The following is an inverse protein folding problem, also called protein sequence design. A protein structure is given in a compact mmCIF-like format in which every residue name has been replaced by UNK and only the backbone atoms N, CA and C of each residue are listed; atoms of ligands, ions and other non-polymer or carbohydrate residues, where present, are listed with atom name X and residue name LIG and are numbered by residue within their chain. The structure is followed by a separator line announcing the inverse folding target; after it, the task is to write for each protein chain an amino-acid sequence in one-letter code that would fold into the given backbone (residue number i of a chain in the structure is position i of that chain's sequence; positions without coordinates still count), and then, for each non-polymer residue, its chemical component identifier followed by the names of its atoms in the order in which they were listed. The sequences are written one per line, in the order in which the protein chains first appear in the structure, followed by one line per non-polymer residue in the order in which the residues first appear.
data_IF_968354852197
#
_entry.id   IF_968354852197
#
_cell.length_a   1.000
_cell.length_b   1.000
_cell.length_c   1.000
_cell.angle_alpha   90.00
_cell.angle_beta   90.00
_cell.angle_gamma   90.00
#
_symmetry.space_group_name_H-M   'P 1'
#
loop_
_entity.id
_entity.type
_entity.pdbx_description
1 polymer ?
#
# COMPACT_ATOMS: atom_id res chain seq x y z
N UNK A 1 -2.00 -31.27 -46.63
CA UNK A 1 -2.68 -30.74 -46.17
C UNK A 1 -3.93 -31.51 -45.33
N UNK A 2 -3.79 -31.80 -43.88
CA UNK A 2 -4.08 -32.64 -43.44
C UNK A 2 -5.20 -32.05 -42.48
N UNK A 3 -6.70 -31.87 -42.31
CA UNK A 3 -7.69 -31.35 -41.59
C UNK A 3 -7.88 -31.98 -40.37
N UNK A 4 -7.09 -31.79 -39.31
CA UNK A 4 -7.24 -31.91 -37.84
C UNK A 4 -8.79 -32.11 -37.79
N UNK A 5 -9.41 -33.15 -37.32
CA UNK A 5 -10.84 -33.20 -37.07
C UNK A 5 -10.61 -32.84 -35.60
N UNK A 6 -11.51 -31.61 -35.06
CA UNK A 6 -11.75 -31.64 -33.92
C UNK A 6 -13.07 -32.47 -33.32
N UNK A 7 -12.99 -33.64 -32.54
CA UNK A 7 -14.12 -34.42 -32.06
C UNK A 7 -14.74 -33.34 -31.29
N UNK A 8 -15.96 -33.82 -30.96
CA UNK A 8 -17.18 -32.95 -30.20
C UNK A 8 -16.40 -32.71 -28.66
N UNK A 9 -17.02 -32.28 -27.75
CA UNK A 9 -16.58 -33.01 -26.42
C UNK A 9 -18.09 -33.53 -25.49
N UNK A 10 -17.91 -34.90 -25.20
CA UNK A 10 -18.76 -36.07 -24.61
C UNK A 10 -19.98 -34.86 -23.76
N UNK A 11 -20.96 -35.59 -23.76
CA UNK A 11 -22.51 -35.08 -23.37
C UNK A 11 -21.68 -35.06 -21.38
N UNK A 12 -20.83 -35.85 -21.18
CA UNK A 12 -20.46 -35.69 -19.65
C UNK A 12 -19.41 -34.02 -19.86
N UNK A 13 -18.69 -34.12 -20.92
CA UNK A 13 -17.34 -33.26 -20.30
C UNK A 13 -18.61 -31.72 -20.50
N UNK A 14 -19.38 -31.80 -21.26
CA UNK A 14 -20.71 -30.69 -21.38
C UNK A 14 -21.35 -30.02 -20.39
N UNK A 15 -21.63 -31.24 -19.63
CA UNK A 15 -22.19 -31.39 -18.03
C UNK A 15 -21.71 -30.99 -16.88
N UNK A 16 -20.13 -31.20 -17.23
CA UNK A 16 -19.15 -30.71 -15.83
C UNK A 16 -18.87 -29.35 -16.49
N UNK A 17 -18.81 -28.67 -17.75
CA UNK A 17 -18.59 -27.48 -17.67
C UNK A 17 -20.22 -27.00 -17.39
N UNK A 18 -20.82 -27.28 -17.44
CA UNK A 18 -22.17 -26.43 -16.95
C UNK A 18 -22.67 -26.60 -15.82
N UNK A 19 -22.14 -27.09 -14.97
CA UNK A 19 -22.08 -27.45 -13.39
C UNK A 19 -21.38 -26.12 -12.55
N UNK A 20 -20.41 -25.42 -13.47
CA UNK A 20 -19.19 -24.94 -13.15
C UNK A 20 -19.80 -23.63 -12.84
N UNK A 21 -20.84 -23.11 -13.99
CA UNK A 21 -21.57 -21.84 -14.01
C UNK A 21 -23.42 -21.63 -13.49
N UNK A 22 -23.04 -22.52 -12.32
CA UNK A 22 -24.18 -22.24 -11.49
C UNK A 22 -23.85 -21.28 -10.36
N UNK A 23 -24.20 -20.21 -10.22
CA UNK A 23 -24.00 -19.61 -8.64
C UNK A 23 -24.91 -20.19 -7.37
N UNK A 24 -24.76 -21.79 -7.24
CA UNK A 24 -25.15 -22.34 -6.31
C UNK A 24 -23.90 -22.72 -5.14
N UNK A 25 -24.14 -21.98 -4.04
CA UNK A 25 -23.06 -21.82 -2.94
C UNK A 25 -23.34 -23.69 -2.29
N UNK A 26 -21.80 -24.15 -2.51
CA UNK A 26 -22.28 -25.40 -1.56
C UNK A 26 -21.71 -25.17 0.07
N UNK A 27 -22.40 -26.09 0.33
CA UNK A 27 -22.08 -26.05 1.99
C UNK A 27 -21.46 -26.90 2.94
N UNK A 28 -20.59 -27.07 3.54
CA UNK A 28 -20.34 -27.50 4.16
C UNK A 28 -20.38 -27.28 5.88
N UNK A 29 -20.77 -28.40 6.98
CA UNK A 29 -21.25 -28.13 8.05
C UNK A 29 -20.59 -28.84 9.25
N UNK A 30 -20.09 -28.73 10.59
CA UNK A 30 -19.88 -29.42 11.47
C UNK A 30 -18.40 -29.39 11.30
N UNK A 31 -18.02 -30.81 11.88
CA UNK A 31 -16.88 -31.35 12.32
C UNK A 31 -15.55 -31.26 10.91
N UNK A 32 -16.50 -31.58 9.68
CA UNK A 32 -16.05 -31.55 8.19
C UNK A 32 -15.83 -30.31 7.69
N UNK A 33 -16.28 -29.27 7.63
CA UNK A 33 -15.87 -27.91 7.30
C UNK A 33 -15.04 -27.18 8.25
N UNK A 34 -14.83 -27.70 9.67
CA UNK A 34 -13.45 -27.51 10.56
C UNK A 34 -12.31 -27.76 9.90
N UNK A 35 -12.38 -29.30 9.54
CA UNK A 35 -11.13 -29.87 9.54
C UNK A 35 -10.93 -29.38 8.02
N UNK A 36 -11.64 -28.83 6.98
CA UNK A 36 -11.15 -28.22 5.59
C UNK A 36 -10.51 -26.53 5.96
N UNK A 37 -11.05 -26.21 6.65
CA UNK A 37 -10.42 -24.60 7.11
C UNK A 37 -9.28 -24.83 8.00
N UNK A 38 -9.03 -25.69 8.76
CA UNK A 38 -7.75 -26.25 9.68
C UNK A 38 -6.84 -26.46 8.41
N UNK A 39 -7.25 -27.56 7.58
CA UNK A 39 -6.18 -27.91 7.03
C UNK A 39 -5.64 -26.47 5.59
N UNK A 40 -6.56 -25.81 5.48
CA UNK A 40 -6.11 -24.85 4.81
C UNK A 40 -5.22 -23.98 5.43
N UNK A 41 -5.75 -23.32 7.04
CA UNK A 41 -4.68 -22.48 7.56
C UNK A 41 -3.34 -23.18 7.86
N UNK A 42 -3.52 -24.29 7.90
CA UNK A 42 -1.82 -25.30 8.78
C UNK A 42 -1.07 -25.02 6.73
N UNK A 43 -1.89 -25.89 5.72
CA UNK A 43 -0.86 -25.56 4.42
C UNK A 43 -0.17 -23.59 4.45
N UNK A 44 -1.10 -23.19 4.50
CA UNK A 44 -0.35 -21.77 4.33
C UNK A 44 0.59 -21.33 5.23
N UNK A 45 0.69 -21.85 6.82
CA UNK A 45 1.47 -21.29 7.76
C UNK A 45 2.75 -21.88 8.06
N UNK A 46 2.47 -23.71 7.62
CA UNK A 46 3.49 -24.55 7.47
C UNK A 46 4.78 -23.89 6.28
N UNK A 47 3.68 -23.15 5.25
CA UNK A 47 4.65 -22.98 4.16
C UNK A 47 5.96 -21.26 4.56
N UNK A 48 4.83 -20.81 5.23
CA UNK A 48 5.16 -19.71 5.83
C UNK A 48 6.37 -19.34 6.64
N UNK A 49 5.81 -20.99 7.71
CA UNK A 49 6.65 -20.69 8.96
C UNK A 49 8.24 -21.58 8.54
N UNK A 50 8.82 -21.68 7.73
CA UNK A 50 10.22 -21.97 7.23
C UNK A 50 10.80 -20.72 6.97
N UNK A 51 10.61 -19.58 6.91
CA UNK A 51 11.10 -18.74 6.57
C UNK A 51 11.45 -17.99 8.33
N UNK A 52 11.09 -18.54 9.19
CA UNK A 52 11.25 -18.32 10.60
C UNK A 52 12.45 -17.93 11.41
N UNK A 53 13.09 -16.99 11.69
CA UNK A 53 14.15 -16.34 12.33
C UNK A 53 15.83 -16.91 12.16
N UNK A 54 16.42 -17.21 12.52
CA UNK A 54 17.81 -17.58 12.14
C UNK A 54 18.34 -18.33 11.55
N UNK A 55 17.35 -19.70 11.36
CA UNK A 55 17.33 -20.87 10.51
C UNK A 55 16.44 -20.48 9.47
N UNK A 56 15.86 -19.60 9.30
CA UNK A 56 14.98 -19.30 8.33
C UNK A 56 15.63 -19.16 6.47
N UNK A 57 14.48 -20.10 5.77
CA UNK A 57 14.90 -20.30 4.24
C UNK A 57 14.10 -19.76 3.41
N UNK A 58 14.54 -19.57 2.15
CA UNK A 58 13.53 -18.82 0.99
C UNK A 58 12.96 -19.92 0.68
N UNK A 59 11.55 -19.12 0.14
CA UNK A 59 10.55 -19.80 -0.44
C UNK A 59 10.66 -19.88 -1.69
N UNK A 60 10.57 -20.64 -3.10
CA UNK A 60 10.58 -20.45 -4.31
C UNK A 60 9.41 -20.42 -4.74
N UNK A 61 8.67 -19.78 -5.44
CA UNK A 61 7.45 -19.14 -5.86
C UNK A 61 7.02 -19.34 -7.52
N UNK A 62 6.75 -20.11 -8.11
CA UNK A 62 6.39 -20.25 -9.37
C UNK A 62 5.30 -19.32 -10.13
N UNK A 63 5.75 -18.53 -10.48
CA UNK A 63 5.40 -17.13 -11.47
C UNK A 63 4.10 -18.06 -12.85
N UNK A 64 3.54 -17.09 -13.41
CA UNK A 64 2.98 -17.32 -14.76
C UNK A 64 3.89 -17.44 -15.53
N UNK A 65 4.16 -15.92 -15.23
CA UNK A 65 5.48 -15.70 -16.77
C UNK A 65 6.30 -15.01 -15.56
N UNK A 66 7.96 -14.91 -16.48
CA UNK A 66 9.02 -14.71 -15.95
C UNK A 66 9.96 -15.51 -14.91
N UNK A 67 10.37 -14.80 -14.25
CA UNK A 67 11.38 -15.65 -13.44
C UNK A 67 10.80 -16.17 -12.10
N UNK A 68 10.87 -17.61 -11.15
CA UNK A 68 10.60 -17.89 -10.12
C UNK A 68 11.04 -16.93 -9.12
N UNK A 69 9.91 -16.29 -8.24
CA UNK A 69 10.48 -15.26 -6.72
C UNK A 69 11.25 -16.60 -6.09
N UNK A 70 12.05 -16.31 -5.57
CA UNK A 70 12.86 -16.15 -4.45
C UNK A 70 12.19 -15.38 -2.97
N UNK A 71 11.69 -15.54 -2.29
CA UNK A 71 11.58 -14.79 -0.99
C UNK A 71 11.44 -15.72 -0.16
N UNK A 72 11.52 -14.87 1.30
CA UNK A 72 11.54 -14.91 2.59
C UNK A 72 10.91 -14.33 3.44
N UNK A 73 9.91 -13.46 2.55
CA UNK A 73 8.90 -12.34 3.16
C UNK A 73 7.63 -13.26 3.16
N UNK A 74 7.15 -13.52 4.21
CA UNK A 74 5.86 -13.51 4.60
C UNK A 74 4.84 -13.78 4.44
N UNK A 75 4.65 -12.05 4.00
CA UNK A 75 3.45 -11.81 4.06
C UNK A 75 3.32 -11.82 2.07
N UNK A 76 4.77 -11.86 1.41
CA UNK A 76 4.51 -11.86 0.11
C UNK A 76 4.29 -13.57 -0.18
N UNK A 77 4.61 -14.64 0.56
CA UNK A 77 4.45 -16.13 0.15
C UNK A 77 3.18 -16.47 0.59
N UNK A 78 2.19 -15.65 1.58
CA UNK A 78 1.16 -15.63 1.85
C UNK A 78 -0.18 -15.69 1.12
N UNK A 79 0.51 -13.96 0.19
CA UNK A 79 -0.79 -14.01 -0.98
C UNK A 79 -0.88 -14.92 -1.97
N UNK A 80 0.83 -15.51 -2.39
CA UNK A 80 0.87 -16.52 -3.46
C UNK A 80 0.13 -17.25 -2.93
N UNK A 81 -0.31 -17.81 -1.96
CA UNK A 81 -0.48 -19.33 -1.65
C UNK A 81 -2.23 -19.25 -2.47
N UNK A 82 -2.69 -19.89 -3.15
CA UNK A 82 -3.96 -20.43 -3.42
C UNK A 82 -4.38 -21.73 -3.77
N UNK A 83 -5.28 -22.45 -3.04
CA UNK A 83 -5.80 -23.79 -2.70
C UNK A 83 -6.45 -24.62 -3.65
N UNK A 84 -6.39 -25.47 -4.03
CA UNK A 84 -7.77 -26.10 -5.45
C UNK A 84 -9.17 -26.17 -4.70
N UNK A 85 -9.11 -26.80 -3.25
CA UNK A 85 -9.94 -27.00 -2.80
C UNK A 85 -10.81 -25.82 -2.14
N UNK A 86 -12.02 -25.30 -2.53
CA UNK A 86 -12.51 -23.80 -2.47
C UNK A 86 -12.65 -23.79 -0.56
N UNK A 87 -13.14 -24.91 0.47
CA UNK A 87 -12.95 -24.43 1.74
C UNK A 87 -11.46 -24.84 2.50
N UNK A 88 -10.70 -25.33 1.95
CA UNK A 88 -9.28 -25.26 2.15
C UNK A 88 -8.93 -23.68 1.97
N UNK A 89 -8.83 -23.54 0.75
CA UNK A 89 -8.62 -22.10 0.41
C UNK A 89 -9.16 -20.80 1.31
N UNK A 90 -10.41 -21.39 1.78
CA UNK A 90 -10.96 -20.15 3.18
C UNK A 90 -9.99 -20.04 4.20
N UNK A 91 -9.86 -21.38 4.71
CA UNK A 91 -8.77 -21.53 5.84
C UNK A 91 -7.56 -20.74 5.83
N UNK A 92 -7.10 -21.03 4.32
CA UNK A 92 -5.45 -20.01 3.82
C UNK A 92 -6.43 -18.60 4.14
N UNK A 93 -6.69 -18.27 2.91
CA UNK A 93 -7.65 -16.34 3.23
C UNK A 93 -7.55 -15.74 4.96
N UNK A 94 -8.17 -16.59 5.90
CA UNK A 94 -7.80 -16.09 7.01
C UNK A 94 -6.61 -15.48 7.69
N UNK A 95 -5.39 -16.72 7.55
CA UNK A 95 -4.64 -16.18 7.67
C UNK A 95 -3.28 -15.71 6.55
N UNK A 96 -3.68 -15.67 5.93
CA UNK A 96 -3.31 -14.75 4.11
C UNK A 96 -3.65 -12.91 5.09
N UNK A 97 -4.77 -12.89 5.85
CA UNK A 97 -5.66 -11.21 6.05
C UNK A 97 -4.44 -11.37 7.36
N UNK A 98 -4.38 -11.92 8.26
CA UNK A 98 -3.35 -11.75 9.23
C UNK A 98 -2.01 -11.51 9.03
N UNK A 99 -1.46 -12.38 7.88
CA UNK A 99 0.02 -11.37 7.93
C UNK A 99 -0.17 -9.87 6.67
N UNK A 100 -1.29 -10.00 5.87
CA UNK A 100 -1.53 -8.54 5.65
C UNK A 100 -1.62 -7.30 6.30
N UNK A 101 -2.73 -7.50 7.27
CA UNK A 101 -2.56 -7.11 8.40
C UNK A 101 -1.65 -6.26 9.18
N UNK A 102 -0.93 -7.17 9.42
CA UNK A 102 0.71 -7.51 10.19
C UNK A 102 1.22 -6.32 9.44
N UNK A 103 1.31 -6.62 8.35
CA UNK A 103 1.99 -5.79 7.33
C UNK A 103 1.97 -4.45 7.34
N UNK A 104 0.49 -3.80 7.18
CA UNK A 104 0.27 -2.95 6.93
C UNK A 104 0.11 -2.06 7.99
N UNK A 105 0.24 -2.44 9.30
CA UNK A 105 0.34 -1.73 10.35
C UNK A 105 1.96 -1.42 10.54
N UNK A 106 3.06 -2.53 10.77
CA UNK A 106 4.11 -2.86 11.18
C UNK A 106 5.10 -3.00 10.25
N UNK A 107 4.91 -3.10 8.91
CA UNK A 107 6.11 -4.15 7.98
C UNK A 107 6.99 -4.79 7.97
N UNK A 108 6.93 -5.17 9.55
CA UNK A 108 7.08 -6.35 9.65
C UNK A 108 6.54 -7.71 10.91
N UNK A 109 7.39 -8.80 10.87
CA UNK A 109 6.63 -9.96 12.11
C UNK A 109 5.64 -10.49 11.44
N UNK A 110 5.36 -10.33 10.05
CA UNK A 110 4.14 -10.86 8.99
C UNK A 110 4.47 -12.54 9.22
N UNK A 111 5.82 -13.29 9.00
CA UNK A 111 5.81 -14.99 9.80
C UNK A 111 5.49 -15.14 10.74
N UNK A 112 5.90 -14.14 11.97
CA UNK A 112 5.37 -14.50 13.74
C UNK A 112 4.38 -14.64 13.92
N UNK A 113 3.52 -13.87 13.22
CA UNK A 113 2.10 -13.57 13.47
C UNK A 113 1.14 -14.57 12.75
N UNK A 114 1.58 -14.88 11.01
CA UNK A 114 1.16 -16.27 11.01
C UNK A 114 1.03 -17.78 11.83
N UNK A 115 2.43 -17.92 12.15
CA UNK A 115 2.61 -18.74 13.13
C UNK A 115 1.81 -18.84 14.74
N UNK A 116 1.61 -17.62 14.87
CA UNK A 116 0.53 -17.58 16.05
C UNK A 116 -0.57 -17.57 16.05
N UNK A 117 -1.24 -17.26 14.68
CA UNK A 117 -2.50 -17.31 14.25
C UNK A 117 -2.50 -18.76 14.27
N UNK A 118 -1.84 -19.63 13.40
CA UNK A 118 -1.87 -21.06 13.62
C UNK A 118 -2.10 -21.55 14.97
N UNK A 119 -0.88 -21.54 15.68
CA UNK A 119 -0.94 -22.30 17.10
C UNK A 119 -2.10 -21.94 18.32
N UNK A 120 -3.04 -20.56 18.04
CA UNK A 120 -4.17 -20.43 18.18
C UNK A 120 -5.35 -21.14 17.53
N UNK A 121 -5.57 -20.96 16.22
CA UNK A 121 -6.65 -22.21 16.10
C UNK A 121 -6.45 -23.00 16.13
N UNK A 122 -5.37 -24.08 16.09
CA UNK A 122 -4.90 -25.52 16.29
C UNK A 122 -5.31 -25.75 17.91
N UNK A 123 -5.19 -24.67 18.72
CA UNK A 123 -5.30 -25.06 20.18
C UNK A 123 -7.01 -24.81 20.48
N UNK A 124 -7.23 -23.90 19.78
CA UNK A 124 -8.52 -23.42 20.13
C UNK A 124 -10.19 -24.93 19.34
N UNK A 125 -9.36 -25.56 18.02
CA UNK A 125 -10.18 -26.81 17.56
C UNK A 125 -9.91 -27.54 18.03
N UNK A 126 -8.42 -28.18 19.15
CA UNK A 126 -8.36 -29.15 20.10
C UNK A 126 -9.47 -29.11 20.86
N UNK A 127 -9.97 -27.73 21.75
CA UNK A 127 -10.52 -27.60 22.93
C UNK A 127 -11.90 -27.76 22.23
N UNK A 128 -12.74 -27.21 21.39
CA UNK A 128 -14.24 -27.26 20.32
C UNK A 128 -14.40 -28.86 19.98
N UNK A 129 -13.02 -29.55 19.95
CA UNK A 129 -13.39 -30.84 19.71
C UNK A 129 -13.51 -31.32 20.94
N UNK A 130 -13.06 -31.01 21.90
CA UNK A 130 -13.01 -31.74 23.36
C UNK A 130 -14.49 -31.34 23.94
N UNK A 131 -15.46 -30.46 23.40
CA UNK A 131 -16.85 -30.50 23.99
C UNK A 131 -16.61 -28.83 24.60
N UNK A 132 -15.18 -28.02 24.42
CA UNK A 132 -15.72 -26.55 25.29
C UNK A 132 -17.14 -25.75 24.47
N UNK A 133 -17.36 -24.57 25.09
CA UNK A 133 -18.34 -24.17 24.30
C UNK A 133 -17.69 -22.84 23.98
N UNK A 134 -17.52 -22.46 22.43
CA UNK A 134 -17.03 -21.37 21.45
C UNK A 134 -17.42 -20.50 22.14
N UNK A 135 -18.07 -19.65 22.83
CA UNK A 135 -18.40 -18.26 23.51
C UNK A 135 -17.25 -18.41 24.47
N UNK A 136 -17.23 -19.08 24.84
CA UNK A 136 -16.49 -19.25 26.49
C UNK A 136 -15.18 -19.15 26.26
N UNK A 137 -14.56 -20.04 25.19
CA UNK A 137 -13.00 -20.04 24.45
C UNK A 137 -13.05 -19.01 23.93
N UNK A 138 -14.05 -18.31 22.92
CA UNK A 138 -13.38 -16.98 22.64
C UNK A 138 -13.48 -15.65 23.31
N UNK A 139 -13.60 -15.56 24.79
CA UNK A 139 -13.52 -14.58 25.77
C UNK A 139 -12.38 -14.92 26.44
N UNK A 140 -12.33 -16.41 26.38
CA UNK A 140 -10.78 -16.71 27.41
C UNK A 140 -9.64 -16.29 26.55
N UNK A 141 -9.86 -16.95 25.11
CA UNK A 141 -8.61 -16.36 24.06
C UNK A 141 -8.59 -14.38 24.09
N UNK A 142 -9.48 -14.41 23.68
CA UNK A 142 -9.58 -12.39 24.18
C UNK A 142 -9.03 -12.17 24.51
N UNK A 143 -9.30 -12.54 26.19
CA UNK A 143 -8.29 -11.84 27.67
C UNK A 143 -7.09 -12.24 27.83
N UNK A 144 -6.83 -13.34 27.21
CA UNK A 144 -5.28 -13.63 26.94
C UNK A 144 -4.76 -13.09 26.17
N UNK A 145 -5.11 -13.03 25.26
CA UNK A 145 -4.38 -11.94 23.89
C UNK A 145 -4.04 -10.72 24.39
N UNK A 146 -4.89 -9.99 25.36
CA UNK A 146 -4.94 -8.49 25.94
C UNK A 146 -4.25 -8.61 26.88
N UNK A 147 -4.35 -9.35 27.67
CA UNK A 147 -2.97 -9.28 28.66
C UNK A 147 -1.40 -9.77 28.48
N UNK A 148 -1.46 -10.29 27.39
CA UNK A 148 -0.16 -10.72 26.86
C UNK A 148 0.44 -9.17 25.91
N UNK A 149 -0.82 -8.49 25.12
CA UNK A 149 -0.57 -7.31 24.27
C UNK A 149 0.02 -6.51 25.86
N UNK A 150 -0.60 -6.16 27.26
CA UNK A 150 -0.19 -5.50 27.91
C UNK A 150 1.26 -5.53 28.47
N UNK A 151 1.50 -7.09 28.59
CA UNK A 151 2.89 -7.53 29.15
C UNK A 151 4.23 -7.26 27.98
N UNK A 152 3.48 -7.58 26.75
CA UNK A 152 4.73 -6.74 25.50
C UNK A 152 4.82 -5.23 25.78
N UNK A 153 3.90 -4.30 25.33
CA UNK A 153 3.89 -2.97 25.81
C UNK A 153 5.06 -2.65 26.98
N UNK A 154 4.35 -3.41 28.11
CA UNK A 154 5.28 -3.10 29.30
C UNK A 154 7.25 -3.28 29.37
N UNK A 155 7.12 -4.61 28.25
CA UNK A 155 8.73 -4.65 27.95
C UNK A 155 8.98 -4.01 27.21
N UNK A 156 8.53 -3.24 26.29
CA UNK A 156 8.96 -2.82 25.19
C UNK A 156 9.43 -1.35 25.27
N UNK A 157 10.90 -1.32 24.67
CA UNK A 157 11.60 -0.18 24.72
C UNK A 157 11.65 1.03 23.67
N UNK A 158 11.62 2.36 23.73
CA UNK A 158 11.35 2.95 23.11
C UNK A 158 12.86 3.02 22.36
N UNK A 159 13.08 2.97 20.99
CA UNK A 159 13.91 3.46 20.01
C UNK A 159 14.88 4.78 19.94
N UNK A 160 15.85 5.20 19.81
CA UNK A 160 16.12 6.30 20.25
C UNK A 160 17.54 6.01 19.46
N UNK A 161 18.01 7.11 18.07
CA UNK A 161 19.13 7.56 17.63
C UNK A 161 19.37 6.28 16.50
N UNK A 162 20.29 6.37 15.73
CA UNK A 162 20.63 5.88 14.46
C UNK A 162 21.35 4.33 14.91
N UNK A 163 21.84 4.24 15.76
CA UNK A 163 22.48 2.65 16.00
C UNK A 163 21.64 1.86 16.70
N UNK A 164 20.72 2.05 17.21
CA UNK A 164 19.22 1.58 17.38
C UNK A 164 18.29 1.19 15.85
N UNK A 165 18.10 2.25 15.26
CA UNK A 165 17.65 2.04 14.27
C UNK A 165 18.02 1.00 12.96
N UNK A 166 19.35 1.06 13.42
CA UNK A 166 20.19 0.49 12.29
C UNK A 166 20.37 -1.18 12.61
N UNK A 167 19.66 -1.24 14.12
CA UNK A 167 20.15 -2.67 14.52
C UNK A 167 18.73 -3.30 14.10
N UNK A 168 17.86 -2.73 14.16
CA UNK A 168 16.01 -2.94 14.07
C UNK A 168 16.02 -3.27 11.97
N UNK A 169 16.63 -2.15 11.63
CA UNK A 169 16.61 -2.19 10.24
C UNK A 169 17.46 -3.85 9.73
N UNK A 170 18.53 -3.99 10.20
CA UNK A 170 19.36 -5.29 9.89
C UNK A 170 18.64 -6.40 10.43
N UNK A 171 18.21 -6.66 11.30
CA UNK A 171 17.09 -8.01 11.73
C UNK A 171 15.92 -7.85 10.84
N UNK A 172 15.32 -7.10 10.50
CA UNK A 172 14.05 -7.01 9.50
C UNK A 172 15.10 -7.33 8.11
N UNK A 173 15.77 -6.95 7.68
CA UNK A 173 16.06 -7.00 6.23
C UNK A 173 17.04 -8.26 6.28
N UNK A 174 18.08 -8.82 7.42
CA UNK A 174 18.81 -9.78 7.06
C UNK A 174 20.25 -9.38 7.21
N UNK A 175 20.48 -8.04 6.68
CA UNK A 175 22.04 -7.77 6.14
C UNK A 175 22.00 -6.31 7.28
N UNK A 176 23.01 -6.34 7.70
CA UNK A 176 23.78 -5.07 8.74
C UNK A 176 24.18 -3.98 7.63
N UNK A 177 24.67 -3.73 6.25
CA UNK A 177 24.97 -2.51 5.58
C UNK A 177 23.38 -1.79 4.95
N UNK A 178 22.21 -3.19 4.65
CA UNK A 178 21.05 -1.93 4.64
C UNK A 178 20.03 -1.93 5.60
N UNK A 179 20.47 -2.38 7.09
CA UNK A 179 20.28 -1.81 8.35
C UNK A 179 20.83 -0.29 8.24
N UNK A 180 22.38 -0.35 8.16
CA UNK A 180 22.75 1.21 8.15
C UNK A 180 22.49 2.46 6.86
N UNK A 181 22.12 1.78 5.82
CA UNK A 181 21.39 2.49 4.73
C UNK A 181 20.38 2.92 5.36
N UNK A 182 19.02 2.37 6.13
CA UNK A 182 18.07 2.99 6.02
C UNK A 182 18.17 3.68 7.54
N UNK A 183 18.77 3.20 8.23
CA UNK A 183 19.30 4.19 9.47
C UNK A 183 19.88 5.48 8.86
N UNK A 184 20.64 5.81 8.38
CA UNK A 184 21.70 6.87 7.43
C UNK A 184 20.29 7.50 6.42
N UNK A 185 19.41 7.13 6.19
CA UNK A 185 17.73 7.57 5.29
C UNK A 185 16.85 8.52 6.69
N UNK A 186 16.99 7.38 7.52
CA UNK A 186 16.20 7.81 8.56
C UNK A 186 16.92 9.16 9.38
N UNK A 187 17.86 9.72 9.59
CA UNK A 187 18.73 10.42 10.21
C UNK A 187 18.21 11.65 9.23
N UNK A 188 18.79 11.73 8.01
CA UNK A 188 18.58 12.85 7.50
C UNK A 188 17.14 13.31 7.28
N UNK A 189 16.31 12.24 7.50
CA UNK A 189 14.26 12.75 7.19
C UNK A 189 14.08 13.19 8.54
N UNK A 190 14.56 12.94 9.28
CA UNK A 190 13.90 13.29 10.31
C UNK A 190 13.06 11.92 11.26
N UNK A 191 12.69 12.00 12.14
CA UNK A 191 11.75 10.82 12.59
C UNK A 191 10.42 11.08 12.01
N UNK A 192 9.48 12.32 11.44
CA UNK A 192 8.32 12.25 10.72
C UNK A 192 8.86 11.89 9.02
N UNK A 193 9.98 11.87 8.74
CA UNK A 193 10.37 11.77 7.32
C UNK A 193 10.19 10.27 7.04
N UNK A 194 9.90 10.00 5.30
CA UNK A 194 9.16 8.92 4.43
C UNK A 194 10.86 8.75 3.40
N UNK A 195 10.80 7.02 3.73
CA UNK A 195 12.16 6.83 2.92
C UNK A 195 11.11 6.11 2.06
N UNK A 196 11.52 6.04 0.48
CA UNK A 196 11.34 5.25 -1.00
C UNK A 196 12.12 4.34 -1.17
N UNK A 197 11.96 3.59 -1.70
CA UNK A 197 13.10 2.61 -2.53
C UNK A 197 12.73 2.63 -4.10
N UNK A 198 13.63 2.63 -5.11
CA UNK A 198 13.53 2.98 -6.04
C UNK A 198 14.76 1.77 -6.73
N UNK A 199 14.26 1.37 -7.80
CA UNK A 199 15.38 0.93 -8.99
C UNK A 199 16.31 1.96 -9.17
N UNK A 200 17.88 1.65 -9.41
CA UNK A 200 18.86 2.37 -9.87
C UNK A 200 19.05 1.76 -11.04
N UNK A 201 19.46 2.87 -12.11
CA UNK A 201 19.91 2.49 -13.43
C UNK A 201 21.51 2.41 -13.33
N UNK A 202 21.88 2.36 -12.26
CA UNK A 202 22.91 2.01 -11.86
C UNK A 202 23.27 0.80 -11.40
N UNK A 203 24.47 0.24 -11.34
CA UNK A 203 24.83 -1.08 -10.32
C UNK A 203 24.94 -0.87 -8.41
N UNK A 204 24.74 0.50 -8.31
CA UNK A 204 25.03 0.95 -6.96
C UNK A 204 24.19 1.04 -6.11
N UNK A 205 23.72 0.85 -5.07
CA UNK A 205 22.26 1.41 -4.44
C UNK A 205 23.42 2.91 -3.75
N UNK A 206 22.12 4.08 -3.90
CA UNK A 206 22.69 4.89 -3.76
C UNK A 206 21.09 5.71 -3.00
N UNK A 207 21.57 6.42 -1.84
CA UNK A 207 20.75 7.92 -1.09
C UNK A 207 20.76 8.79 -1.29
N UNK A 208 19.23 9.20 -1.61
CA UNK A 208 19.32 10.69 -2.07
C UNK A 208 18.34 11.04 -1.39
N UNK A 209 18.31 12.62 -1.18
CA UNK A 209 17.78 13.25 -0.04
C UNK A 209 16.74 13.86 -1.27
N UNK A 210 15.58 13.93 -1.55
CA UNK A 210 14.93 15.02 -2.37
C UNK A 210 13.81 15.36 -1.74
N UNK A 211 13.35 16.76 -1.87
CA UNK A 211 11.78 17.16 -1.76
C UNK A 211 10.93 16.94 -2.00
N UNK A 212 10.14 16.36 -1.21
CA UNK A 212 8.63 15.96 -1.20
C UNK A 212 7.80 15.47 -0.19
N UNK A 213 6.74 15.04 0.35
CA UNK A 213 5.59 14.77 0.93
C UNK A 213 4.87 13.28 0.61
N UNK A 214 4.56 12.94 1.89
CA UNK A 214 3.36 11.41 2.09
C UNK A 214 2.34 12.25 3.07
N UNK A 215 1.30 12.31 2.54
CA UNK A 215 -0.02 12.12 3.28
C UNK A 215 -1.27 10.97 2.89
N UNK A 216 -2.01 10.85 4.59
CA UNK A 216 -2.54 9.64 4.73
C UNK A 216 -4.24 9.70 3.63
N UNK A 217 -3.98 9.22 2.62
CA UNK A 217 -5.36 8.95 1.40
C UNK A 217 -3.53 8.40 -0.02
N UNK A 218 -5.06 7.11 0.11
CA UNK A 218 -4.76 6.36 -0.81
C UNK A 218 -5.55 6.62 -2.39
N UNK A 219 -5.37 5.59 -3.37
CA UNK A 219 -6.51 5.95 -4.03
C UNK A 219 -7.90 5.35 -4.34
N UNK A 220 -8.55 5.99 -4.85
CA UNK A 220 -9.81 6.00 -5.11
C UNK A 220 -10.27 4.44 -5.48
N UNK A 221 -9.82 3.65 -6.10
CA UNK A 221 -10.06 2.62 -6.42
C UNK A 221 -9.10 1.76 -6.62
N UNK A 222 -8.93 0.21 -6.22
CA UNK A 222 -7.90 -0.59 -6.26
C UNK A 222 -7.93 -1.04 -7.80
N UNK A 223 -8.75 -0.73 -8.80
CA UNK A 223 -8.51 -0.53 -10.55
C UNK A 223 -7.23 0.40 -10.62
N UNK A 224 -7.19 1.63 -9.75
CA UNK A 224 -6.11 2.41 -10.53
C UNK A 224 -4.70 2.20 -9.74
N UNK A 225 -4.54 1.01 -9.31
CA UNK A 225 -3.02 0.14 -9.24
C UNK A 225 -2.47 0.06 -10.37
N UNK A 226 -1.03 0.68 -10.78
CA UNK A 226 0.09 0.10 -11.75
C UNK A 226 0.01 -1.11 -11.68
N UNK A 227 0.64 -1.55 -10.82
CA UNK A 227 1.17 -2.97 -10.11
C UNK A 227 0.04 -3.70 -9.22
N UNK A 228 -0.47 -4.68 -9.79
CA UNK A 228 -1.48 -5.55 -9.16
C UNK A 228 -1.07 -5.79 -7.91
N UNK A 229 -0.12 -6.65 -8.57
CA UNK A 229 0.99 -7.64 -6.78
C UNK A 229 1.18 -6.93 -5.91
N UNK A 230 1.66 -5.76 -5.58
CA UNK A 230 2.38 -4.93 -4.74
C UNK A 230 0.79 -3.85 -4.59
N UNK A 231 -0.50 -3.71 -5.16
CA UNK A 231 -1.22 -2.76 -5.02
C UNK A 231 -1.21 -1.25 -5.01
N UNK A 232 -0.39 -0.79 -5.71
CA UNK A 232 0.23 0.21 -5.58
C UNK A 232 0.34 0.87 -7.62
N UNK A 233 0.44 2.23 -7.10
CA UNK A 233 0.02 2.55 -8.35
C UNK A 233 1.57 3.44 -8.61
N UNK A 234 2.26 3.47 -9.24
CA UNK A 234 3.36 4.57 -9.49
C UNK A 234 3.40 4.98 -11.05
N UNK A 235 4.08 6.57 -10.70
CA UNK A 235 3.28 7.58 -11.57
C UNK A 235 4.92 8.34 -11.84
N UNK A 236 5.57 8.31 -13.27
CA UNK A 236 6.61 8.84 -13.12
C UNK A 236 6.34 9.81 -14.44
N UNK A 237 6.97 11.14 -13.40
CA UNK A 237 6.98 13.06 -14.41
C UNK A 237 5.60 12.78 -14.63
N UNK A 238 3.92 12.58 -13.26
CA UNK A 238 2.82 12.85 -13.68
C UNK A 238 2.80 14.72 -13.80
N UNK A 239 1.47 15.10 -14.09
CA UNK A 239 0.84 15.75 -13.88
C UNK A 239 0.17 15.83 -12.63
N UNK A 240 -0.13 17.13 -11.82
CA UNK A 240 -0.87 16.63 -10.65
C UNK A 240 -2.42 18.29 -10.45
N UNK A 241 -3.45 17.44 -10.85
CA UNK A 241 -4.62 18.21 -10.61
C UNK A 241 -5.18 18.33 -9.30
N UNK A 242 -5.16 19.34 -8.59
CA UNK A 242 -5.25 19.75 -6.88
C UNK A 242 -6.57 20.34 -6.67
N UNK A 243 -7.89 20.01 -6.83
CA UNK A 243 -8.98 20.86 -6.26
C UNK A 243 -9.57 20.54 -4.81
N UNK A 244 -9.98 21.25 -4.75
CA UNK A 244 -11.21 20.87 -3.01
C UNK A 244 -12.47 20.28 -3.54
N UNK A 245 -12.87 20.53 -4.48
CA UNK A 245 -13.68 20.19 -5.13
C UNK A 245 -14.53 18.94 -4.91
N UNK A 246 -15.23 18.27 -4.80
CA UNK A 246 -15.91 16.79 -5.99
C UNK A 246 -16.13 16.80 -7.55
N UNK A 247 -15.46 15.38 -7.95
CA UNK A 247 -15.61 15.44 -9.34
C UNK A 247 -16.57 14.29 -9.15
N UNK A 248 -17.68 14.51 -9.52
CA UNK A 248 -18.87 13.32 -10.15
C UNK A 248 -18.92 13.31 -11.12
N UNK A 249 -18.95 14.68 -12.17
CA UNK A 249 -19.10 14.59 -13.58
C UNK A 249 -17.96 14.85 -14.32
N UNK A 250 -17.77 13.97 -15.51
CA UNK A 250 -16.73 13.49 -16.17
C UNK A 250 -16.50 15.13 -17.24
N UNK A 251 -17.09 15.96 -17.55
CA UNK A 251 -17.48 16.74 -18.41
C UNK A 251 -16.39 18.15 -17.64
N UNK A 252 -16.53 17.79 -16.50
CA UNK A 252 -15.75 19.06 -15.80
C UNK A 252 -14.27 18.99 -15.99
N UNK A 253 -13.91 18.18 -15.99
CA UNK A 253 -12.76 17.86 -15.98
C UNK A 253 -12.20 17.17 -17.71
N UNK A 254 -13.12 16.98 -18.85
CA UNK A 254 -12.87 16.36 -19.74
C UNK A 254 -12.01 17.36 -21.04
N UNK A 255 -11.89 19.07 -21.02
CA UNK A 255 -11.15 19.58 -21.61
C UNK A 255 -9.83 19.47 -21.25
N UNK A 256 -9.40 19.40 -20.02
CA UNK A 256 -8.20 18.57 -19.33
C UNK A 256 -7.48 17.72 -19.62
N UNK A 257 -8.76 16.52 -20.14
CA UNK A 257 -8.20 15.10 -19.92
C UNK A 257 -7.55 14.96 -21.48
N UNK A 258 -8.47 15.71 -22.35
CA UNK A 258 -8.13 15.34 -23.57
C UNK A 258 -6.62 15.70 -24.05
N UNK A 259 -6.48 17.00 -23.40
CA UNK A 259 -4.96 17.88 -23.97
C UNK A 259 -3.93 16.60 -23.13
N UNK A 260 -4.23 16.10 -22.04
CA UNK A 260 -3.25 15.33 -21.05
C UNK A 260 -3.05 14.16 -22.20
N UNK A 261 -4.31 13.31 -22.68
CA UNK A 261 -3.96 12.20 -23.42
C UNK A 261 -3.41 12.28 -24.71
N UNK A 262 -3.67 13.67 -25.34
CA UNK A 262 -2.98 14.15 -26.47
C UNK A 262 -1.86 14.08 -26.53
N UNK A 263 -1.10 14.49 -25.25
CA UNK A 263 0.22 14.91 -25.10
C UNK A 263 1.05 13.13 -24.62
N UNK A 264 0.07 12.24 -24.36
CA UNK A 264 0.71 10.76 -23.72
C UNK A 264 1.17 10.93 -22.14
N UNK A 265 0.34 12.29 -21.50
CA UNK A 265 1.25 12.45 -20.20
C UNK A 265 0.49 11.07 -19.18
N UNK A 266 0.85 11.28 -17.81
CA UNK A 266 0.34 10.48 -16.85
C UNK A 266 -0.33 11.82 -16.21
N UNK A 267 -1.43 11.29 -15.22
CA UNK A 267 -2.27 12.64 -14.35
C UNK A 267 -2.49 11.81 -12.97
N UNK A 268 -1.90 12.58 -11.83
CA UNK A 268 -2.66 12.37 -10.19
C UNK A 268 -3.87 13.40 -10.40
N UNK A 269 -4.61 13.08 -9.68
CA UNK A 269 -6.20 13.82 -9.19
C UNK A 269 -6.28 13.97 -8.12
N UNK A 270 -6.01 14.89 -7.07
CA UNK A 270 -6.00 15.27 -6.01
C UNK A 270 -7.03 16.08 -5.71
N UNK A 271 -8.86 15.00 -5.33
CA UNK A 271 -9.40 16.15 -5.15
C UNK A 271 -10.75 15.95 -3.98
N UNK A 272 -11.68 16.70 -3.40
CA UNK A 272 -12.19 16.10 -2.57
C UNK A 272 -13.10 14.54 -2.67
N UNK A 273 -13.14 14.18 -3.23
CA UNK A 273 -13.67 13.17 -3.84
C UNK A 273 -13.77 12.75 -5.12
N UNK A 274 -13.76 11.66 -5.68
CA UNK A 274 -13.96 11.24 -7.30
C UNK A 274 -14.71 10.35 -7.18
N UNK A 275 -16.31 10.52 -7.76
CA UNK A 275 -16.96 9.59 -7.38
C UNK A 275 -18.52 9.60 -8.77
N UNK A 276 -18.97 8.46 -9.04
CA UNK A 276 -20.12 8.21 -9.89
C UNK A 276 -19.44 8.06 -11.33
N UNK A 277 -19.89 8.79 -12.63
CA UNK A 277 -19.75 9.10 -13.85
C UNK A 277 -17.83 9.07 -13.61
N UNK A 278 -17.59 10.20 -13.27
CA UNK A 278 -16.17 10.41 -13.51
C UNK A 278 -15.13 9.33 -13.16
N UNK A 279 -16.02 8.68 -11.67
CA UNK A 279 -14.66 7.57 -11.41
C UNK A 279 -14.65 6.37 -12.74
N UNK A 280 -15.98 5.91 -12.87
CA UNK A 280 -16.27 5.52 -13.99
C UNK A 280 -15.65 5.49 -14.92
N UNK A 281 -15.68 6.57 -15.42
CA UNK A 281 -15.06 7.00 -16.71
C UNK A 281 -13.55 6.68 -16.79
N UNK A 282 -12.86 7.65 -15.89
CA UNK A 282 -11.42 7.31 -15.22
C UNK A 282 -11.38 6.17 -15.28
N UNK A 283 -11.60 5.07 -14.86
CA UNK A 283 -11.45 3.41 -14.73
C UNK A 283 -11.71 3.11 -16.19
N UNK A 284 -12.34 3.06 -16.62
CA UNK A 284 -12.61 2.21 -17.84
C UNK A 284 -11.47 2.66 -18.71
N UNK A 285 -11.01 4.03 -19.41
CA UNK A 285 -10.19 4.72 -19.72
C UNK A 285 -8.59 4.37 -19.51
N UNK A 286 -8.62 3.97 -18.40
CA UNK A 286 -6.98 3.47 -17.93
C UNK A 286 -6.87 2.21 -18.09
N UNK A 287 -8.23 1.48 -18.00
CA UNK A 287 -8.06 -0.55 -17.81
C UNK A 287 -7.97 -0.65 -19.84
N UNK A 288 -8.59 -0.01 -20.23
CA UNK A 288 -8.36 0.01 -21.61
C UNK A 288 -7.24 0.55 -22.18
N UNK A 289 -5.74 1.15 -21.72
CA UNK A 289 -4.92 1.46 -21.70
C UNK A 289 -5.04 3.15 -22.90
N UNK A 290 -5.86 3.58 -22.14
CA UNK A 290 -6.07 4.76 -23.06
C UNK A 290 -4.99 5.88 -22.99
N UNK A 291 -5.65 6.33 -21.63
CA UNK A 291 -4.17 7.02 -20.46
C UNK A 291 -4.31 6.63 -19.09
N UNK A 292 -3.21 6.69 -18.19
CA UNK A 292 -2.41 6.68 -17.44
C UNK A 292 -3.45 7.61 -16.55
N UNK A 293 -4.30 7.54 -15.58
CA UNK A 293 -4.49 8.29 -14.41
C UNK A 293 -4.84 7.53 -13.42
N UNK A 294 -4.66 8.33 -11.50
CA UNK A 294 -4.70 7.88 -10.19
C UNK A 294 -5.45 8.59 -9.64
N UNK A 295 -6.87 8.63 -9.17
CA UNK A 295 -7.56 9.72 -8.46
C UNK A 295 -6.90 9.22 -7.03
N UNK A 296 -6.78 10.51 -6.30
CA UNK A 296 -6.36 10.43 -4.68
C UNK A 296 -7.75 11.32 -3.80
N UNK A 297 -8.02 11.13 -2.53
CA UNK A 297 -9.11 11.61 -2.18
C UNK A 297 -7.67 12.58 -1.33
N UNK A 298 -8.41 14.15 -1.23
CA UNK A 298 -7.78 15.33 -0.74
C UNK A 298 -7.48 14.85 1.07
N UNK A 299 -6.53 15.12 1.55
CA UNK A 299 -6.11 15.01 2.86
C UNK A 299 -6.83 15.90 3.97
N UNK A 300 -7.29 15.81 4.93
CA UNK A 300 -7.88 16.51 5.93
C UNK A 300 -9.10 16.56 5.55
N UNK A 301 -9.37 17.55 6.41
CA UNK A 301 -11.02 17.85 6.27
C UNK A 301 -11.42 19.63 6.69
N UNK A 302 -11.85 20.08 5.93
CA UNK A 302 -12.55 21.45 6.40
C UNK A 302 -10.82 22.49 5.81
N UNK A 303 -11.17 23.50 7.00
CA UNK A 303 -9.76 24.32 6.46
C UNK A 303 -8.00 23.78 6.64
N UNK A 304 -8.13 22.86 7.12
CA UNK A 304 -6.79 22.03 7.14
C UNK A 304 -6.86 21.16 5.69
N UNK A 305 -7.79 20.67 5.01
CA UNK A 305 -7.61 20.40 4.09
C UNK A 305 -7.24 21.36 3.10
N UNK A 306 -7.72 22.69 2.77
CA UNK A 306 -7.31 23.90 2.14
C UNK A 306 -6.25 23.84 2.40
N UNK A 307 -5.37 23.94 3.33
CA UNK A 307 -4.43 24.46 3.64
C UNK A 307 -3.16 23.14 3.35
N UNK A 308 -3.41 21.85 3.21
CA UNK A 308 -2.98 20.71 3.06
C UNK A 308 -2.53 20.69 1.56
N UNK A 309 -3.85 21.26 0.94
CA UNK A 309 -3.99 21.58 -0.86
C UNK A 309 -2.80 22.42 -0.89
N UNK A 310 -2.89 23.53 -0.47
CA UNK A 310 -2.16 24.29 -0.74
C UNK A 310 -0.02 24.12 -0.36
N UNK A 311 -0.22 23.50 0.75
CA UNK A 311 1.12 22.51 0.79
C UNK A 311 1.28 21.74 -0.53
N UNK A 312 0.74 21.12 -1.31
CA UNK A 312 1.54 20.04 -2.01
C UNK A 312 1.00 20.86 -2.99
N UNK A 313 0.23 22.08 -3.65
CA UNK A 313 0.33 22.61 -4.73
C UNK A 313 1.84 23.26 -4.73
N UNK A 314 2.27 24.24 -3.59
CA UNK A 314 3.46 25.13 -3.37
C UNK A 314 4.84 23.92 -3.45
N UNK A 315 4.93 22.23 -3.33
CA UNK A 315 5.54 21.68 -3.11
C UNK A 315 5.91 20.99 -4.69
N UNK A 316 4.66 21.08 -5.48
CA UNK A 316 4.73 20.63 -6.85
C UNK A 316 4.83 21.52 -7.71
N UNK A 317 4.56 23.11 -7.64
CA UNK A 317 4.33 24.16 -8.39
C UNK A 317 3.28 24.45 -9.01
N UNK A 318 2.47 23.82 -8.34
CA UNK A 318 0.73 23.75 -9.42
C UNK A 318 -0.10 24.59 -8.38
N UNK A 319 -1.18 24.91 -8.77
CA UNK A 319 -2.23 25.67 -8.90
C UNK A 319 -3.81 24.94 -7.74
N UNK A 320 -4.21 25.26 -6.37
CA UNK A 320 -5.49 24.62 -5.70
C UNK A 320 -6.59 25.20 -6.78
N UNK A 321 -6.91 24.23 -7.52
CA UNK A 321 -8.33 24.58 -8.24
C UNK A 321 -9.28 24.86 -7.01
N UNK A 322 -9.81 25.91 -6.79
CA UNK A 322 -11.22 26.54 -5.83
C UNK A 322 -11.97 27.31 -6.41
N UNK A 323 -13.23 27.68 -6.18
CA UNK A 323 -14.21 28.74 -6.04
C UNK A 323 -13.94 29.66 -5.17
N UNK A 324 -13.48 29.70 -3.87
CA UNK A 324 -13.14 30.53 -3.36
C UNK A 324 -11.81 31.08 -3.56
N UNK A 325 -10.70 30.94 -4.48
CA UNK A 325 -9.42 31.47 -5.09
C UNK A 325 -9.88 31.77 -6.24
N UNK A 326 -11.06 31.58 -7.19
CA UNK A 326 -11.86 32.11 -8.35
C UNK A 326 -11.33 30.83 -9.53
N UNK A 327 -10.78 29.51 -9.51
CA UNK A 327 -10.78 29.06 -10.19
C UNK A 327 -12.02 28.06 -10.46
N UNK A 328 -12.36 27.79 -11.74
CA UNK A 328 -13.13 26.47 -11.93
C UNK A 328 -12.69 25.27 -12.83
N UNK A 329 -12.76 24.42 -12.54
CA UNK A 329 -11.95 22.52 -13.22
C UNK A 329 -12.39 22.76 -14.74
N UNK A 330 -13.02 23.80 -15.50
CA UNK A 330 -13.56 23.65 -16.55
C UNK A 330 -12.60 24.36 -17.14
N UNK A 331 -12.01 25.37 -16.74
CA UNK A 331 -10.77 26.57 -16.69
C UNK A 331 -9.77 26.12 -17.11
N UNK A 332 -9.82 24.49 -16.32
CA UNK A 332 -8.18 24.40 -15.81
C UNK A 332 -7.34 23.88 -17.08
N UNK A 333 -6.08 24.27 -16.97
CA UNK A 333 -4.99 24.46 -17.92
C UNK A 333 -3.78 23.66 -17.30
N UNK A 334 -3.15 23.24 -18.56
CA UNK A 334 -1.41 22.39 -18.16
C UNK A 334 -0.60 23.64 -17.52
N UNK A 335 -0.57 24.70 -16.66
CA UNK A 335 0.03 25.41 -16.51
C UNK A 335 -0.26 25.73 -15.00
N UNK A 336 -0.92 25.14 -15.02
CA UNK A 336 -1.99 25.43 -13.53
C UNK A 336 -1.69 23.84 -12.38
N UNK A 337 -1.35 22.92 -13.44
CA UNK A 337 -0.77 21.59 -12.65
C UNK A 337 0.04 21.73 -12.18
N UNK A 338 0.10 21.15 -10.91
CA UNK A 338 1.87 20.56 -10.14
C UNK A 338 2.33 19.49 -11.35
N UNK A 339 3.62 19.50 -10.89
CA UNK A 339 4.44 18.38 -11.63
C UNK A 339 5.49 17.90 -10.27
N UNK A 340 5.84 16.51 -10.73
CA UNK A 340 6.55 15.39 -9.28
C UNK A 340 7.36 14.97 -10.63
N UNK A 341 8.85 14.24 -10.27
CA UNK A 341 9.59 13.15 -10.73
C UNK A 341 8.85 11.99 -10.88
N UNK A 342 8.30 11.66 -9.52
CA UNK A 342 7.50 10.10 -9.25
C UNK A 342 6.35 10.80 -8.18
N UNK A 343 5.54 9.43 -7.94
CA UNK A 343 4.16 9.88 -7.06
C UNK A 343 3.96 8.19 -7.01
N UNK A 344 3.79 8.10 -5.76
CA UNK A 344 3.52 6.36 -5.42
C UNK A 344 2.31 6.32 -4.69
N UNK A 345 1.19 6.00 -4.88
CA UNK A 345 -0.05 6.12 -4.69
C UNK A 345 -0.06 4.37 -3.94
N UNK A 346 -0.67 4.03 -2.34
CA UNK A 346 -0.49 3.07 -1.99
C UNK A 346 -2.31 2.53 -1.48
N UNK A 347 -2.84 1.58 -0.87
CA UNK A 347 -4.38 1.44 -0.58
C UNK A 347 -4.76 3.23 0.31
N UNK A 348 -3.57 3.32 1.46
CA UNK A 348 -4.14 4.36 2.44
C UNK A 348 -3.10 5.51 2.42
N UNK A 349 -2.23 5.77 1.44
CA UNK A 349 -1.14 6.75 1.16
C UNK A 349 -0.83 6.80 -0.22
N UNK A 350 -0.35 8.45 0.35
CA UNK A 350 0.39 8.75 -1.39
C UNK A 350 1.60 9.68 -0.70
N UNK A 351 2.70 8.91 -1.83
CA UNK A 351 4.02 9.82 -1.38
C UNK A 351 4.20 10.71 -3.04
N UNK A 352 4.54 11.60 -3.03
CA UNK A 352 4.59 12.82 -4.24
C UNK A 352 6.70 12.74 -3.58
N UNK A 353 7.30 12.49 -5.14
CA UNK A 353 8.93 12.42 -4.45
C UNK A 353 9.35 13.57 -5.95
N UNK A 354 10.18 14.28 -5.27
CA UNK A 354 10.66 15.47 -6.23
C UNK A 354 10.02 16.56 -6.94
N UNK A 355 9.09 17.06 -6.04
CA UNK A 355 8.28 18.00 -6.62
C UNK A 355 8.86 19.42 -7.13
N UNK A 356 8.37 19.87 -7.95
CA UNK A 356 8.79 20.39 -9.35
C UNK A 356 8.75 22.12 -8.70
N UNK A 357 8.07 22.74 -7.30
CA UNK A 357 8.00 23.84 -6.95
C UNK A 357 9.30 24.40 -6.79
N UNK A 358 9.10 25.88 -6.41
CA UNK A 358 10.45 26.55 -6.55
C UNK A 358 10.55 26.73 -4.80
N UNK A 359 12.15 26.08 -4.39
CA UNK A 359 12.56 25.89 -3.04
C UNK A 359 12.56 27.31 -2.62
N UNK A 360 12.60 28.43 -2.96
CA UNK A 360 12.12 29.73 -1.86
C UNK A 360 10.62 29.70 -1.87
N UNK A 361 9.50 29.24 -2.56
CA UNK A 361 8.39 28.93 -2.04
C UNK A 361 7.76 27.75 -1.09
N UNK A 362 8.38 26.74 -1.08
CA UNK A 362 9.00 25.85 -0.21
C UNK A 362 9.12 26.45 1.29
N UNK A 363 10.14 26.95 1.00
CA UNK A 363 10.91 27.70 2.71
C UNK A 363 10.05 28.62 3.30
N UNK A 364 9.20 29.76 1.89
CA UNK A 364 8.92 30.86 2.29
C UNK A 364 7.64 30.15 3.03
N UNK A 365 6.76 28.99 2.98
CA UNK A 365 5.60 28.09 3.18
C UNK A 365 6.18 27.94 4.75
N UNK A 366 7.09 26.85 4.55
CA UNK A 366 7.71 26.46 5.95
C UNK A 366 7.96 27.44 6.85
N UNK A 367 8.18 28.69 6.97
CA UNK A 367 8.53 29.67 7.79
C UNK A 367 6.92 30.45 8.26
N UNK A 368 6.21 30.18 7.07
CA UNK A 368 4.70 30.84 7.67
C UNK A 368 4.35 29.60 8.68
N UNK A 369 4.52 28.39 8.82
CA UNK A 369 4.15 27.02 9.45
C UNK A 369 4.48 27.64 10.76
N UNK A 370 5.96 27.82 10.67
CA UNK A 370 6.47 27.81 11.80
C UNK A 370 6.19 29.04 12.92
N UNK A 371 6.14 30.45 12.01
CA UNK A 371 5.06 31.54 12.88
C UNK A 371 3.58 31.46 13.55
N UNK A 372 3.14 30.36 12.64
CA UNK A 372 1.82 29.70 13.19
C UNK A 372 1.76 29.04 14.29
N UNK A 373 3.05 27.97 14.45
CA UNK A 373 3.28 27.23 15.28
C UNK A 373 3.77 27.73 16.48
N UNK A 374 4.25 29.22 16.82
CA UNK A 374 4.92 29.72 17.66
C UNK A 374 3.13 30.97 18.06
N UNK A 375 2.49 31.10 17.48
CA UNK A 375 1.45 31.76 17.82
C UNK A 375 0.18 30.94 18.41
N UNK A 376 0.27 30.18 18.16
CA UNK A 376 -1.30 29.09 18.64
C UNK A 376 -0.73 28.66 19.66
N UNK A 377 -1.74 28.79 20.75
CA UNK A 377 -2.19 28.32 22.24
C UNK A 377 -2.57 26.95 22.63
N UNK A 378 -3.28 26.36 20.87
CA UNK A 378 -4.34 25.07 21.21
C UNK A 378 -2.99 24.40 21.10
N UNK A 379 -2.77 22.95 22.23
CA UNK A 379 -2.05 22.07 22.04
C UNK A 379 -1.96 21.26 20.52
N UNK A 380 -3.88 21.09 19.92
CA UNK A 380 -3.61 19.71 19.44
C UNK A 380 -3.49 21.01 17.98
N UNK A 381 -3.85 22.15 17.80
CA UNK A 381 -3.60 22.69 16.31
C UNK A 381 -1.53 22.62 16.26
N UNK A 382 -1.23 22.80 17.36
CA UNK A 382 0.47 22.61 17.55
C UNK A 382 0.62 21.49 17.08
N UNK A 383 0.38 20.34 17.71
CA UNK A 383 0.42 19.00 16.98
C UNK A 383 0.29 19.02 15.49
N UNK A 384 -1.04 19.39 15.13
CA UNK A 384 -1.43 19.21 13.64
C UNK A 384 -0.67 20.41 12.70
N UNK A 385 0.29 21.44 12.93
CA UNK A 385 1.30 22.71 12.33
C UNK A 385 2.21 21.83 12.55
N UNK A 386 2.88 20.87 14.01
CA UNK A 386 3.86 20.57 13.52
C UNK A 386 4.22 19.07 12.41
N UNK A 387 3.04 18.69 12.32
CA UNK A 387 2.85 17.19 11.15
C UNK A 387 2.76 17.54 10.43
N UNK A 388 2.17 18.89 9.96
CA UNK A 388 2.35 19.47 8.53
C UNK A 388 3.92 20.20 8.04
N UNK A 389 4.29 20.81 9.56
CA UNK A 389 5.84 20.98 8.89
C UNK A 389 6.92 19.94 8.89
N UNK A 390 6.81 18.86 9.56
CA UNK A 390 7.68 17.92 9.23
C UNK A 390 7.39 17.12 8.09
N UNK A 391 6.21 17.25 7.34
CA UNK A 391 5.79 16.29 6.38
C UNK A 391 6.71 17.63 4.86
N UNK A 392 6.45 18.93 5.30
CA UNK A 392 6.72 19.90 4.13
C UNK A 392 8.30 20.15 4.26
N UNK A 393 9.07 19.92 5.55
CA UNK A 393 10.39 20.33 5.40
C UNK A 393 11.27 18.89 5.82
N UNK A 394 10.78 17.98 6.06
CA UNK A 394 11.56 16.54 6.51
C UNK A 394 12.13 16.06 4.83
N UNK A 395 11.21 16.60 3.73
CA UNK A 395 11.79 15.47 2.79
C UNK A 395 10.76 14.48 2.62
N UNK A 396 11.90 13.73 1.36
CA UNK A 396 11.75 12.20 1.17
C UNK A 396 13.55 11.54 0.77
N UNK A 397 13.26 10.54 1.45
CA UNK A 397 14.90 10.02 1.30
C UNK A 397 14.42 9.07 0.01
N UNK A 398 15.41 9.00 -0.99
CA UNK A 398 15.23 7.92 -1.84
C UNK A 398 16.23 6.70 -2.19
N UNK A 399 16.10 6.06 -1.33
CA UNK A 399 17.26 4.59 -1.57
C UNK A 399 16.65 3.71 -2.66
N UNK A 400 17.82 4.29 -3.89
CA UNK A 400 17.97 3.59 -5.41
C UNK A 400 18.63 1.95 -5.45
N UNK A 401 17.69 1.36 -5.28
CA UNK A 401 18.91 -0.09 -5.46
C UNK A 401 19.09 -0.38 -6.55
N UNK A 402 20.45 -0.77 -6.35
CA UNK A 402 20.94 -1.24 -7.60
C UNK A 402 22.34 -2.33 -7.62
N UNK A 403 22.03 -3.68 -8.55
CA UNK A 403 22.15 -4.64 -8.65
C UNK A 403 22.86 -5.00 -10.18
N UNK A 404 23.76 -5.88 -10.17
CA UNK A 404 23.78 -6.42 -11.72
C UNK A 404 23.13 -7.43 -12.24
N UNK A 405 21.81 -7.80 -11.52
CA UNK A 405 21.04 -8.86 -11.91
C UNK A 405 19.58 -8.58 -11.44
N UNK A 406 18.38 -8.86 -12.08
CA UNK A 406 17.30 -8.19 -11.82
C UNK A 406 16.89 -9.16 -10.36
N UNK A 407 17.20 -10.29 -10.47
CA UNK A 407 17.05 -11.37 -9.67
C UNK A 407 17.91 -10.44 -7.95
N UNK A 408 18.84 -10.53 -8.35
CA UNK A 408 19.33 -9.07 -6.72
C UNK A 408 19.09 -8.40 -6.51
N UNK A 409 18.41 -7.71 -7.66
CA UNK A 409 17.87 -6.10 -7.34
C UNK A 409 16.01 -6.23 -6.66
N UNK A 410 15.66 -7.63 -6.66
CA UNK A 410 14.49 -7.97 -6.15
C UNK A 410 14.27 -8.91 -4.70
#
# INVERSE_FOLDING_TARGET
MGTKKVLPLSLEDAKKTRRRNTMAKEIKYGAEARKALEAGVNQLADTVSVTLGPKGRNVVLAKSFGSPLITNDGVTIAKEISLEDPFEDMGAQIVKEVATKTNDVAGDGTTTATVLAQAMINEGMKNLAAGANPIVLRKGMKKACDAAVDAISEMSESINGKEQIARVASISAGDDGVGELVADAMEKVSKDGVITIEESKTMKTELDLVEGMQFDRGYVSAYMATDMEKMVAELDNPYILITDKKISNIQDILPLLEQIVQGGQKLLIIAEDIEGEALTTLIVNKLRGTFSVVGVKAPGYGDRRKEMLQDIAILTGGTVISEELGYDLKETTLDQLGRAKSVKVAKENTVIVDGCGAKADIEARVNVIKAQLAETTSEFDKEKLQERLAKLAGGVAVIRVGAATETEMK
#
